data_IF_696530056495
#
_entry.id   IF_696530056495
#
_cell.length_a   1.000
_cell.length_b   1.000
_cell.length_c   1.000
_cell.angle_alpha   90.00
_cell.angle_beta   90.00
_cell.angle_gamma   90.00
#
_symmetry.space_group_name_H-M   'P 1'
#
loop_
_entity.id
_entity.type
_entity.pdbx_description
1 polymer ?
#
# COMPACT_ATOMS: atom_id res chain seq x y z
N UNK A 1 -0.75 37.38 17.90
CA UNK A 1 0.67 37.55 17.30
C UNK A 1 0.72 37.72 16.02
N UNK A 2 1.41 38.57 15.20
CA UNK A 2 1.56 38.89 14.16
C UNK A 2 2.45 38.05 13.28
N UNK A 3 2.54 37.71 11.91
CA UNK A 3 3.59 37.03 11.06
C UNK A 3 4.55 37.43 11.28
N UNK A 4 4.84 39.05 10.90
CA UNK A 4 6.14 39.64 11.02
C UNK A 4 6.62 39.92 12.42
N UNK A 5 6.20 39.80 13.07
CA UNK A 5 7.13 39.73 14.69
C UNK A 5 7.73 38.25 15.23
N UNK A 6 6.52 37.54 14.53
CA UNK A 6 7.39 35.61 14.69
C UNK A 6 8.41 35.50 13.85
N UNK A 7 8.17 35.92 12.49
CA UNK A 7 9.32 36.14 11.47
C UNK A 7 10.45 36.48 12.05
N UNK A 8 10.88 38.02 12.49
CA UNK A 8 11.62 38.53 13.00
C UNK A 8 12.30 37.88 14.37
N UNK A 9 11.16 37.01 15.38
CA UNK A 9 12.39 36.13 16.08
C UNK A 9 12.50 35.26 15.49
N UNK A 10 12.25 34.43 15.11
CA UNK A 10 12.69 33.42 14.06
C UNK A 10 13.94 33.46 13.59
N UNK A 11 14.14 34.64 12.74
CA UNK A 11 15.28 35.09 11.56
C UNK A 11 16.62 35.55 12.57
N UNK A 12 15.93 36.87 13.64
CA UNK A 12 16.96 37.43 14.48
C UNK A 12 17.32 36.92 15.31
N UNK A 13 16.64 35.95 16.37
CA UNK A 13 16.81 35.33 17.79
C UNK A 13 16.68 33.81 17.41
N UNK A 14 16.29 33.34 16.63
CA UNK A 14 16.77 31.86 16.47
C UNK A 14 15.29 31.03 17.37
N UNK A 15 14.27 31.86 17.48
CA UNK A 15 13.21 31.03 18.55
C UNK A 15 12.39 29.93 17.67
N UNK A 16 12.74 29.04 18.50
CA UNK A 16 11.76 27.71 17.99
C UNK A 16 10.39 27.76 18.41
N UNK A 17 10.27 28.26 19.60
CA UNK A 17 8.79 28.56 19.87
C UNK A 17 7.95 29.13 18.90
N UNK A 18 8.68 30.54 18.59
CA UNK A 18 8.11 31.19 17.39
C UNK A 18 7.98 30.37 15.89
N UNK A 19 9.02 29.76 15.79
CA UNK A 19 8.96 28.68 14.70
C UNK A 19 7.81 27.70 14.69
N UNK A 20 8.02 26.80 15.99
CA UNK A 20 6.34 25.83 15.92
C UNK A 20 5.40 26.35 15.84
N UNK A 21 5.03 27.55 16.01
CA UNK A 21 4.08 28.32 16.30
C UNK A 21 3.36 28.67 14.90
N UNK A 22 4.36 29.03 14.49
CA UNK A 22 4.46 29.54 12.76
C UNK A 22 4.03 28.32 11.97
N UNK A 23 4.63 27.29 12.33
CA UNK A 23 3.85 25.80 11.10
C UNK A 23 3.25 25.47 12.38
N UNK A 24 2.47 25.47 13.27
CA UNK A 24 1.02 25.09 13.73
C UNK A 24 -0.47 25.93 12.82
N UNK A 25 0.23 27.12 12.82
CA UNK A 25 -0.62 28.18 12.18
C UNK A 25 -1.09 28.25 10.98
N UNK A 26 0.46 27.68 9.91
CA UNK A 26 0.26 27.40 8.35
C UNK A 26 -0.64 26.37 8.30
N UNK A 27 -0.45 25.33 8.93
CA UNK A 27 -0.80 23.91 8.80
C UNK A 27 -1.92 23.50 7.68
N UNK A 28 -2.87 23.85 8.53
CA UNK A 28 -4.68 23.70 7.35
C UNK A 28 -4.35 24.64 6.14
N UNK A 29 -3.34 25.46 6.47
CA UNK A 29 -3.03 26.73 4.76
C UNK A 29 -2.37 25.58 3.85
N UNK A 30 -1.19 24.84 4.38
CA UNK A 30 -0.79 24.11 3.16
C UNK A 30 -1.74 22.89 2.68
N UNK A 31 -2.32 22.12 4.13
CA UNK A 31 -3.24 21.34 3.63
C UNK A 31 -4.44 21.46 2.58
N UNK A 32 -4.74 22.61 2.68
CA UNK A 32 -5.95 23.26 1.97
C UNK A 32 -5.24 23.32 0.31
N UNK A 33 -3.90 23.73 -0.26
CA UNK A 33 -3.72 23.81 -1.24
C UNK A 33 -3.53 21.95 -1.55
N UNK A 34 -2.91 21.08 -1.20
CA UNK A 34 -2.98 19.73 -1.05
C UNK A 34 -4.19 19.25 -1.84
N UNK A 35 -4.96 19.73 -0.89
CA UNK A 35 -6.13 18.88 -1.41
C UNK A 35 -6.93 19.86 -3.02
N UNK A 36 -6.65 20.38 -3.01
CA UNK A 36 -6.74 21.23 -4.39
C UNK A 36 -5.97 20.86 -5.20
N UNK A 37 -4.65 20.16 -5.37
CA UNK A 37 -3.85 18.90 -6.40
C UNK A 37 -5.14 18.04 -6.80
N UNK A 38 -5.53 18.05 -7.46
CA UNK A 38 -6.12 16.22 -8.24
C UNK A 38 -5.10 15.24 -8.39
N UNK A 39 -4.99 14.61 -7.40
CA UNK A 39 -3.89 13.93 -7.20
C UNK A 39 -4.01 12.77 -6.10
N UNK A 40 -3.53 11.39 -6.37
CA UNK A 40 -3.84 10.54 -5.10
C UNK A 40 -3.81 10.71 -3.73
N UNK A 41 -4.70 10.27 -2.86
CA UNK A 41 -4.47 10.29 -1.71
C UNK A 41 -3.02 9.89 -1.05
N UNK A 42 -2.64 9.12 -1.21
CA UNK A 42 -1.38 8.54 -1.22
C UNK A 42 0.14 9.50 -1.21
N UNK A 43 0.26 10.80 -2.10
CA UNK A 43 0.64 11.54 -2.35
C UNK A 43 0.65 12.64 -1.56
N UNK A 44 -0.51 13.01 -0.70
CA UNK A 44 -0.46 13.80 0.13
C UNK A 44 -0.04 14.70 1.30
N UNK A 45 0.31 13.08 2.01
CA UNK A 45 1.20 13.61 3.25
C UNK A 45 2.74 13.61 2.85
N UNK A 46 3.31 13.33 1.50
CA UNK A 46 4.69 14.10 0.66
C UNK A 46 4.12 15.28 0.31
N UNK A 47 3.20 15.23 -0.15
CA UNK A 47 2.89 17.05 -0.74
C UNK A 47 3.11 18.06 0.24
N UNK A 48 2.17 17.71 1.19
CA UNK A 48 1.91 18.24 2.80
C UNK A 48 3.89 18.59 3.03
N UNK A 49 4.11 17.87 3.79
CA UNK A 49 5.65 17.82 3.76
C UNK A 49 6.42 18.90 2.79
N UNK A 50 6.39 18.36 2.09
CA UNK A 50 6.93 19.71 0.93
C UNK A 50 6.55 20.92 0.93
N UNK A 51 5.08 21.56 1.42
CA UNK A 51 4.98 22.43 1.80
C UNK A 51 5.22 23.06 3.23
N UNK A 52 5.93 21.88 3.76
CA UNK A 52 6.22 22.68 5.27
C UNK A 52 7.84 22.74 4.94
N UNK A 53 8.22 22.33 4.30
CA UNK A 53 9.58 22.50 3.96
C UNK A 53 9.82 24.18 3.29
N UNK A 54 8.58 24.26 1.71
CA UNK A 54 8.48 25.16 1.25
C UNK A 54 8.34 26.51 2.55
N UNK A 55 7.85 26.48 3.94
CA UNK A 55 7.03 27.46 4.36
C UNK A 55 8.21 27.63 5.45
N UNK A 56 8.95 26.55 6.09
CA UNK A 56 10.26 27.05 6.52
C UNK A 56 11.53 27.63 5.56
N UNK A 57 11.57 27.58 4.29
CA UNK A 57 11.97 28.16 3.28
C UNK A 57 11.43 29.97 3.26
N UNK A 58 9.95 30.02 3.10
CA UNK A 58 9.73 31.37 3.43
C UNK A 58 10.03 31.97 4.15
N UNK A 59 9.48 31.26 5.71
CA UNK A 59 10.44 32.30 6.47
C UNK A 59 11.82 32.97 6.70
N UNK A 60 12.73 31.71 6.03
CA UNK A 60 14.30 32.36 5.97
C UNK A 60 14.63 33.10 5.08
N UNK A 61 13.22 33.54 3.87
CA UNK A 61 13.90 34.20 2.56
C UNK A 61 12.53 35.67 2.40
N UNK A 62 11.89 35.61 3.55
CA UNK A 62 10.71 36.88 3.28
C UNK A 62 11.73 38.01 3.63
N UNK A 63 11.55 39.05 3.25
CA UNK A 63 11.71 40.12 2.83
C UNK A 63 10.53 41.29 3.39
N UNK A 64 10.52 42.03 4.40
CA UNK A 64 9.45 42.86 4.07
C UNK A 64 8.90 43.93 3.06
N UNK A 65 10.21 44.62 3.03
CA UNK A 65 10.34 45.46 1.87
C UNK A 65 9.90 45.35 0.75
N UNK A 66 9.27 44.25 0.30
CA UNK A 66 9.23 43.91 -1.13
C UNK A 66 7.56 44.06 -0.75
N UNK A 67 6.38 44.50 -0.13
CA UNK A 67 5.35 45.19 0.09
C UNK A 67 4.50 44.09 -0.23
N UNK A 68 4.44 43.05 0.46
CA UNK A 68 3.50 41.91 0.00
C UNK A 68 3.85 41.22 1.68
N UNK A 69 2.36 41.05 1.86
CA UNK A 69 1.98 39.83 3.09
C UNK A 69 3.01 38.83 3.06
N UNK A 70 3.53 38.36 4.51
CA UNK A 70 3.96 36.91 4.23
C UNK A 70 3.01 35.58 3.72
N UNK A 71 1.74 35.95 4.67
CA UNK A 71 0.86 34.95 3.68
C UNK A 71 0.93 34.82 2.12
N UNK A 72 0.84 36.22 1.54
CA UNK A 72 0.62 35.86 -0.06
C UNK A 72 2.03 35.97 -0.38
N UNK A 73 3.17 36.04 0.49
CA UNK A 73 4.36 35.79 -0.35
C UNK A 73 4.70 33.57 -0.68
N UNK A 74 4.09 33.46 0.53
CA UNK A 74 4.34 32.21 1.02
C UNK A 74 3.20 31.46 0.25
N UNK A 75 1.97 31.58 0.17
CA UNK A 75 0.82 31.02 -1.15
C UNK A 75 1.52 31.04 -2.68
N UNK A 76 2.01 32.07 -2.97
CA UNK A 76 2.50 32.42 -4.12
C UNK A 76 4.33 30.74 -4.41
N UNK A 77 4.62 31.12 -3.63
CA UNK A 77 5.78 29.76 -3.86
C UNK A 77 5.19 28.39 -3.34
N UNK A 78 4.52 28.09 -2.75
CA UNK A 78 3.69 27.12 -2.27
C UNK A 78 2.98 26.64 -3.22
N UNK A 79 2.28 27.29 -4.26
CA UNK A 79 1.29 26.54 -5.24
C UNK A 79 1.94 26.44 -6.61
N UNK A 80 3.45 27.20 -6.93
CA UNK A 80 4.84 26.76 -7.60
C UNK A 80 5.19 25.36 -7.42
N UNK A 81 5.78 25.45 -6.23
CA UNK A 81 6.73 24.41 -6.16
C UNK A 81 5.68 22.87 -5.59
N UNK A 82 4.18 23.05 -5.35
CA UNK A 82 3.47 21.90 -5.32
C UNK A 82 3.13 21.59 -7.15
N UNK A 83 2.58 22.52 -7.75
CA UNK A 83 2.43 22.33 -9.09
C UNK A 83 3.80 21.71 -9.88
N UNK A 84 5.18 22.04 -9.73
CA UNK A 84 6.30 21.49 -9.95
C UNK A 84 6.36 19.85 -9.24
N UNK A 85 6.08 19.62 -7.79
CA UNK A 85 6.19 18.46 -7.36
C UNK A 85 4.89 17.47 -8.20
N UNK A 86 3.84 17.62 -8.30
CA UNK A 86 3.21 17.02 -9.11
C UNK A 86 3.53 16.50 -10.66
N UNK A 87 4.00 17.68 -11.13
CA UNK A 87 4.33 17.22 -12.37
C UNK A 87 5.32 16.42 -12.23
N UNK A 88 6.21 15.76 -11.72
CA UNK A 88 7.25 14.91 -11.26
C UNK A 88 7.01 13.91 -10.96
N UNK A 89 5.63 13.54 -10.30
CA UNK A 89 5.04 12.25 -9.93
C UNK A 89 5.11 11.26 -10.71
N UNK A 90 5.72 9.99 -10.54
CA UNK A 90 5.51 8.74 -11.41
C UNK A 90 4.27 8.56 -11.61
N UNK A 91 3.80 7.71 -12.69
CA UNK A 91 2.93 7.48 -13.31
C UNK A 91 2.54 5.92 -12.76
N UNK A 92 2.11 5.22 -11.64
CA UNK A 92 1.80 3.85 -11.18
C UNK A 92 0.84 3.36 -12.00
N UNK A 93 1.49 2.08 -13.08
CA UNK A 93 1.49 1.50 -13.85
C UNK A 93 0.85 0.10 -12.79
N UNK A 94 -0.56 -0.25 -12.66
CA UNK A 94 -0.85 -1.75 -11.77
C UNK A 94 -0.80 -2.30 -13.32
N UNK A 95 0.48 -3.20 -13.13
CA UNK A 95 0.58 -4.38 -13.92
C UNK A 95 0.03 -5.95 -13.40
N UNK A 96 -0.96 -6.37 -14.09
CA UNK A 96 -1.40 -7.82 -13.29
C UNK A 96 -0.52 -8.71 -13.46
N UNK A 97 0.32 -8.51 -13.93
CA UNK A 97 1.66 -10.00 -13.90
C UNK A 97 2.84 -9.68 -14.21
N UNK A 98 3.18 -9.06 -12.78
CA UNK A 98 4.80 -9.45 -12.34
C UNK A 98 5.51 -10.20 -12.20
N UNK A 99 5.82 -11.21 -12.78
CA UNK A 99 6.49 -12.44 -12.59
C UNK A 99 7.99 -11.75 -11.26
N UNK A 100 7.56 -11.03 -10.39
CA UNK A 100 8.09 -10.51 -9.41
C UNK A 100 9.45 -11.71 -8.79
N UNK A 101 9.18 -13.13 -8.98
CA UNK A 101 9.93 -14.00 -8.55
C UNK A 101 10.74 -14.99 -10.12
N UNK A 102 11.99 -13.93 -10.44
CA UNK A 102 12.92 -14.17 -11.45
C UNK A 102 13.88 -13.76 -10.18
N UNK A 103 14.48 -15.78 -8.99
CA UNK A 103 15.34 -15.67 -8.44
C UNK A 103 15.17 -16.48 -7.18
N UNK A 104 14.15 -16.67 -6.88
CA UNK A 104 13.75 -18.27 -5.60
C UNK A 104 13.66 -19.35 -6.29
N UNK A 105 14.47 -19.75 -5.82
CA UNK A 105 14.86 -21.04 -6.08
C UNK A 105 13.38 -21.81 -5.12
N UNK A 106 12.20 -21.77 -5.38
CA UNK A 106 11.62 -22.60 -4.13
C UNK A 106 12.36 -23.65 -4.34
N UNK A 107 12.74 -24.22 -2.86
CA UNK A 107 12.81 -25.45 -2.06
C UNK A 107 11.63 -26.13 -2.22
N UNK A 108 11.13 -27.28 -3.43
CA UNK A 108 10.15 -27.87 -3.29
C UNK A 108 10.48 -28.76 -2.26
N UNK A 109 9.84 -28.97 -0.83
CA UNK A 109 10.05 -29.69 -0.27
C UNK A 109 9.34 -30.85 -0.78
N UNK A 110 9.83 -31.67 -0.80
CA UNK A 110 9.47 -33.17 -1.59
C UNK A 110 8.23 -33.71 -0.88
N UNK A 111 7.04 -33.13 -1.66
CA UNK A 111 5.97 -33.43 -1.15
C UNK A 111 5.97 -35.50 -0.90
N UNK A 112 5.77 -35.66 0.16
CA UNK A 112 5.67 -37.10 0.94
C UNK A 112 5.07 -37.72 0.34
N UNK A 113 4.74 -38.77 -0.58
CA UNK A 113 3.91 -39.35 -1.17
C UNK A 113 3.11 -39.68 -0.43
N UNK A 114 1.42 -39.39 -0.66
CA UNK A 114 0.65 -39.98 0.36
C UNK A 114 0.25 -41.33 -0.06
N UNK A 115 0.07 -42.00 1.74
CA UNK A 115 0.25 -43.56 1.51
C UNK A 115 -1.18 -43.98 1.80
N UNK A 116 -1.42 -44.48 0.72
CA UNK A 116 -3.11 -44.71 -0.01
C UNK A 116 -3.32 -46.33 0.19
N UNK A 117 -3.59 -47.15 0.92
CA UNK A 117 -3.33 -48.26 1.31
C UNK A 117 -4.92 -49.33 0.44
N UNK A 118 -5.66 -48.77 0.31
CA UNK A 118 -6.83 -49.51 -0.34
C UNK A 118 -6.86 -49.24 -1.50
N UNK A 119 -7.09 -49.88 -2.57
CA UNK A 119 -7.64 -49.69 -3.99
C UNK A 119 -8.90 -48.67 -4.34
N UNK A 120 -10.02 -48.63 -3.19
CA UNK A 120 -11.05 -47.65 -3.22
C UNK A 120 -10.50 -45.93 -2.66
N UNK A 121 -9.19 -46.20 -1.92
CA UNK A 121 -8.50 -45.14 -1.84
C UNK A 121 -7.47 -44.37 -2.97
N UNK A 122 -7.13 -44.92 -3.63
CA UNK A 122 -6.12 -44.79 -5.40
C UNK A 122 -7.04 -44.23 -5.82
N UNK A 123 -8.48 -45.25 -6.35
CA UNK A 123 -9.53 -44.71 -7.24
C UNK A 123 -10.05 -43.48 -6.84
N UNK A 124 -10.50 -43.32 -5.56
CA UNK A 124 -10.79 -42.37 -5.70
C UNK A 124 -9.84 -40.87 -5.44
N UNK A 125 -8.90 -40.74 -4.92
CA UNK A 125 -7.70 -40.44 -5.09
C UNK A 125 -7.64 -39.74 -6.43
N UNK A 126 -7.46 -40.97 -7.51
CA UNK A 126 -7.20 -40.59 -8.73
C UNK A 126 -8.72 -39.46 -9.76
N UNK A 127 -9.72 -40.38 -9.29
CA UNK A 127 -10.80 -39.50 -10.03
C UNK A 127 -11.38 -38.57 -9.32
N UNK A 128 -11.37 -38.56 -8.15
CA UNK A 128 -12.05 -36.68 -7.74
C UNK A 128 -10.61 -35.83 -7.24
N UNK A 129 -9.53 -36.33 -7.07
CA UNK A 129 -8.40 -35.17 -6.27
C UNK A 129 -7.50 -34.84 -7.94
N UNK A 130 -7.33 -35.75 -8.50
CA UNK A 130 -6.15 -35.48 -9.97
C UNK A 130 -7.28 -35.19 -11.04
N UNK A 131 -7.99 -35.74 -11.58
CA UNK A 131 -8.91 -35.51 -12.80
C UNK A 131 -10.60 -34.73 -12.68
N UNK A 132 -10.53 -34.42 -11.61
CA UNK A 132 -11.53 -33.36 -10.81
C UNK A 132 -12.99 -33.71 -11.31
N UNK A 133 -13.69 -35.02 -10.83
CA UNK A 133 -14.48 -35.99 -11.84
C UNK A 133 -15.75 -35.10 -10.37
N UNK A 134 -16.97 -35.40 -10.75
CA UNK A 134 -17.73 -35.50 -9.67
C UNK A 134 -18.29 -36.78 -8.94
N UNK A 135 -18.91 -36.81 -7.65
CA UNK A 135 -19.36 -37.99 -7.16
C UNK A 135 -20.05 -38.66 -7.89
N UNK A 136 -20.75 -38.32 -8.69
CA UNK A 136 -21.99 -38.84 -9.44
C UNK A 136 -21.56 -39.50 -10.49
N UNK A 137 -20.29 -39.13 -11.36
CA UNK A 137 -19.63 -39.67 -12.13
C UNK A 137 -18.66 -40.66 -11.71
N UNK A 138 -18.08 -40.46 -10.52
CA UNK A 138 -17.46 -41.41 -10.28
C UNK A 138 -18.08 -42.86 -9.56
N UNK A 139 -19.49 -42.52 -9.16
CA UNK A 139 -20.07 -43.85 -8.54
C UNK A 139 -20.64 -44.37 -10.23
N UNK A 140 -20.79 -44.03 -11.10
CA UNK A 140 -21.13 -44.46 -12.43
C UNK A 140 -19.98 -45.17 -12.95
N UNK A 141 -19.24 -44.73 -12.66
CA UNK A 141 -18.20 -45.11 -13.12
C UNK A 141 -17.36 -46.74 -12.44
N UNK A 142 -17.70 -46.80 -11.18
CA UNK A 142 -16.99 -47.58 -10.35
C UNK A 142 -17.88 -48.31 -9.36
N UNK A 143 -17.72 -49.27 -8.74
CA UNK A 143 -19.05 -50.48 -8.19
C UNK A 143 -19.19 -49.92 -6.86
N UNK A 144 -18.64 -49.08 -6.55
CA UNK A 144 -18.78 -48.52 -5.21
C UNK A 144 -19.79 -47.42 -4.71
N UNK A 145 -20.72 -47.19 -3.58
CA UNK A 145 -21.81 -46.40 -3.50
C UNK A 145 -21.59 -44.79 -3.38
N UNK A 146 -22.36 -43.98 -3.41
CA UNK A 146 -21.86 -42.38 -2.81
C UNK A 146 -21.05 -41.98 -1.56
N UNK A 147 -21.52 -42.61 -0.52
CA UNK A 147 -21.86 -42.64 0.64
C UNK A 147 -20.02 -43.32 0.98
N UNK A 148 -19.77 -44.72 0.27
CA UNK A 148 -18.31 -44.81 0.35
C UNK A 148 -17.44 -44.21 -0.30
N UNK A 149 -17.53 -43.28 -1.26
CA UNK A 149 -17.08 -42.35 -1.83
C UNK A 149 -16.67 -41.07 -0.63
N UNK A 150 -17.85 -40.73 -0.38
CA UNK A 150 -17.96 -39.18 0.48
C UNK A 150 -16.69 -39.75 1.46
N UNK A 151 -16.95 -40.90 2.08
CA UNK A 151 -16.40 -41.21 3.61
C UNK A 151 -14.77 -41.14 3.35
N UNK A 152 -14.50 -41.49 1.60
CA UNK A 152 -13.00 -41.95 1.38
C UNK A 152 -12.46 -40.56 1.03
N UNK A 153 -13.22 -39.55 0.52
CA UNK A 153 -12.82 -38.56 0.45
C UNK A 153 -12.24 -37.64 1.58
N UNK A 154 -13.04 -37.79 1.99
CA UNK A 154 -13.05 -37.26 4.07
C UNK A 154 -11.84 -37.90 4.66
N UNK A 155 -11.28 -39.14 4.41
CA UNK A 155 -10.25 -39.93 5.04
C UNK A 155 -8.84 -39.46 4.29
N UNK A 156 -8.82 -39.19 3.17
CA UNK A 156 -7.90 -38.56 2.53
C UNK A 156 -7.31 -37.14 2.49
N UNK A 157 -8.91 -36.77 2.92
CA UNK A 157 -8.68 -35.04 3.25
C UNK A 157 -7.72 -34.99 4.71
N UNK A 158 -7.98 -35.82 5.97
CA UNK A 158 -7.85 -35.96 7.28
C UNK A 158 -6.23 -35.98 6.95
N UNK A 159 -5.91 -37.34 5.80
CA UNK A 159 -4.36 -37.52 5.79
C UNK A 159 -3.23 -36.49 5.68
N UNK A 160 -3.86 -35.63 4.56
CA UNK A 160 -3.78 -34.50 4.16
C UNK A 160 -3.36 -33.31 5.15
N UNK A 161 -4.47 -33.23 5.82
CA UNK A 161 -4.11 -32.22 7.43
C UNK A 161 -3.49 -32.68 8.54
N UNK A 162 -2.83 -33.65 8.39
CA UNK A 162 -1.66 -34.44 9.25
C UNK A 162 -0.92 -34.18 8.57
N UNK A 163 -0.42 -34.05 7.42
CA UNK A 163 1.14 -33.78 6.99
C UNK A 163 1.54 -31.94 6.80
N UNK A 164 0.60 -31.44 7.19
CA UNK A 164 1.17 -30.25 7.40
C UNK A 164 1.39 -29.78 9.11
#
# INVERSE_FOLDING_TARGET
MNDYELIYLIQVEQDEIALNFLFKKYHKFIWKYVHLLDVQEKEHDDLHQEGVLMLHKAIKTFDENRNKSFTRYFELILRRHLFHVKRKLPNYYLYEHTDFIKGVSYIEEEQTPIQLYSELEQIVFDQYFLCKQSVTSICRTTKYSKKQIYNTIFRIKEKYKIMI
#
